data_IF_428205083710
#
_entry.id   IF_428205083710
#
_cell.length_a   1.000
_cell.length_b   1.000
_cell.length_c   1.000
_cell.angle_alpha   90.00
_cell.angle_beta   90.00
_cell.angle_gamma   90.00
#
_symmetry.space_group_name_H-M   'P 1'
#
loop_
_entity.id
_entity.type
_entity.pdbx_description
1 polymer ?
#
# COMPACT_ATOMS: atom_id res chain seq x y z
N UNK A 1 -12.03 3.41 -41.12
CA UNK A 1 -12.24 2.17 -40.24
C UNK A 1 -13.25 1.24 -40.27
N UNK A 2 -13.47 -0.28 -39.73
CA UNK A 2 -14.91 -1.02 -40.60
C UNK A 2 -15.58 -1.36 -39.19
N UNK A 3 -17.00 -1.61 -39.76
CA UNK A 3 -17.57 -1.72 -38.29
C UNK A 3 -17.24 -3.32 -37.75
N UNK A 4 -16.83 -3.98 -38.45
CA UNK A 4 -16.06 -5.05 -37.46
C UNK A 4 -14.87 -4.65 -36.55
N UNK A 5 -14.34 -3.81 -36.90
CA UNK A 5 -13.12 -3.51 -36.43
C UNK A 5 -13.75 -2.67 -34.67
N UNK A 6 -15.01 -1.78 -34.98
CA UNK A 6 -15.91 -1.42 -33.52
C UNK A 6 -16.16 -2.37 -33.08
N UNK A 7 -16.39 -3.24 -33.20
CA UNK A 7 -17.03 -4.72 -32.06
C UNK A 7 -15.80 -5.62 -31.70
N UNK A 8 -14.25 -5.94 -32.44
CA UNK A 8 -13.37 -5.80 -32.16
C UNK A 8 -12.49 -5.09 -30.88
N UNK A 9 -12.57 -4.00 -31.10
CA UNK A 9 -12.07 -3.11 -30.01
C UNK A 9 -13.23 -3.16 -28.63
N UNK A 10 -14.73 -3.10 -29.19
CA UNK A 10 -15.31 -3.72 -27.67
C UNK A 10 -15.09 -4.58 -27.17
N UNK A 11 -15.06 -5.54 -27.55
CA UNK A 11 -14.70 -7.21 -27.26
C UNK A 11 -13.03 -7.03 -26.82
N UNK A 12 -12.29 -6.63 -27.43
CA UNK A 12 -11.10 -6.30 -26.80
C UNK A 12 -10.87 -5.81 -25.02
N UNK A 13 -11.57 -4.46 -25.26
CA UNK A 13 -11.81 -3.63 -24.16
C UNK A 13 -12.52 -4.39 -23.30
N UNK A 14 -13.81 -4.88 -23.63
CA UNK A 14 -14.20 -5.79 -22.87
C UNK A 14 -13.58 -7.08 -21.39
N UNK A 15 -12.86 -7.96 -22.44
CA UNK A 15 -11.45 -8.39 -22.12
C UNK A 15 -11.12 -7.88 -21.05
N UNK A 16 -10.42 -6.91 -21.53
CA UNK A 16 -9.10 -6.38 -20.80
C UNK A 16 -9.89 -5.46 -18.99
N UNK A 17 -10.94 -5.35 -19.47
CA UNK A 17 -11.79 -4.72 -17.95
C UNK A 17 -12.57 -6.12 -16.86
N UNK A 18 -13.00 -7.37 -17.66
CA UNK A 18 -13.39 -8.11 -17.23
C UNK A 18 -11.78 -8.84 -16.51
N UNK A 19 -10.28 -9.09 -17.14
CA UNK A 19 -9.48 -9.26 -16.48
C UNK A 19 -9.17 -8.23 -15.44
N UNK A 20 -9.15 -7.30 -15.22
CA UNK A 20 -9.16 -6.02 -14.42
C UNK A 20 -10.24 -6.39 -12.80
N UNK A 21 -11.08 -6.94 -13.26
CA UNK A 21 -12.04 -6.94 -12.06
C UNK A 21 -11.87 -8.72 -11.87
N UNK A 22 -11.34 -9.37 -12.22
CA UNK A 22 -11.41 -10.79 -11.78
C UNK A 22 -9.67 -10.66 -10.94
N UNK A 23 -8.77 -9.57 -11.41
CA UNK A 23 -7.66 -9.51 -10.81
C UNK A 23 -7.99 -9.02 -8.98
N UNK A 24 -8.99 -7.64 -9.06
CA UNK A 24 -9.55 -6.93 -8.15
C UNK A 24 -10.24 -8.43 -7.10
N UNK A 25 -11.06 -9.13 -7.50
CA UNK A 25 -11.78 -9.59 -7.27
C UNK A 25 -11.81 -10.22 -5.67
N UNK A 26 -10.73 -10.77 -5.36
CA UNK A 26 -10.17 -11.59 -4.30
C UNK A 26 -9.86 -10.55 -3.14
N UNK A 27 -9.65 -9.19 -3.21
CA UNK A 27 -9.32 -8.33 -2.78
C UNK A 27 -10.07 -7.02 -2.61
N UNK A 28 -11.79 -7.26 -3.06
CA UNK A 28 -12.84 -6.25 -3.00
C UNK A 28 -12.86 -6.22 -1.57
N UNK A 29 -12.43 -6.64 -0.46
CA UNK A 29 -12.70 -6.46 0.76
C UNK A 29 -11.38 -5.75 1.23
N UNK A 30 -10.70 -5.74 0.36
CA UNK A 30 -9.41 -4.46 0.67
C UNK A 30 -9.18 -3.10 0.43
N UNK A 31 -10.34 -3.31 -0.43
CA UNK A 31 -10.23 -1.79 -1.48
C UNK A 31 -11.60 -0.68 -1.01
N UNK A 32 -11.06 0.21 -1.28
CA UNK A 32 -12.05 1.58 -0.82
C UNK A 32 -13.74 1.54 -0.99
N UNK A 33 -14.41 1.40 -0.80
CA UNK A 33 -15.54 1.15 -0.99
C UNK A 33 -16.05 2.69 -2.14
N UNK A 34 -15.50 3.26 -2.09
CA UNK A 34 -15.59 4.44 -3.14
C UNK A 34 -15.23 4.41 -4.25
N UNK A 35 -13.65 3.59 -4.65
CA UNK A 35 -13.79 3.26 -5.71
C UNK A 35 -13.94 1.62 -6.39
N UNK A 36 -14.29 0.87 -5.34
CA UNK A 36 -15.09 -0.02 -5.85
C UNK A 36 -17.20 0.34 -6.73
N UNK A 37 -17.11 1.21 -5.90
CA UNK A 37 -18.28 1.79 -6.44
C UNK A 37 -18.28 2.86 -7.97
N UNK A 38 -17.21 3.15 -8.24
CA UNK A 38 -16.53 3.46 -9.27
C UNK A 38 -15.90 2.29 -10.40
N UNK A 39 -16.01 1.49 -10.19
CA UNK A 39 -15.22 0.18 -10.86
C UNK A 39 -17.13 -0.12 -11.34
N UNK A 40 -17.87 -0.70 -10.52
CA UNK A 40 -19.01 -1.24 -10.60
C UNK A 40 -19.75 0.27 -11.96
N UNK A 41 -19.77 1.19 -11.22
CA UNK A 41 -20.61 2.54 -12.28
C UNK A 41 -19.79 2.22 -13.49
N UNK A 42 -18.32 2.13 -13.79
CA UNK A 42 -17.75 1.53 -15.04
C UNK A 42 -18.52 0.40 -15.56
N UNK A 43 -18.75 0.03 -15.11
CA UNK A 43 -18.96 -1.51 -15.67
C UNK A 43 -20.21 -1.08 -16.28
N UNK A 44 -21.40 -0.59 -15.44
CA UNK A 44 -22.30 -0.13 -15.64
C UNK A 44 -22.15 0.26 -17.20
N UNK A 45 -21.65 1.35 -17.04
CA UNK A 45 -21.58 2.44 -17.97
C UNK A 45 -21.20 1.79 -19.60
N UNK A 46 -20.33 0.90 -19.42
CA UNK A 46 -19.75 0.18 -20.74
C UNK A 46 -20.77 -0.92 -21.31
N UNK A 47 -21.98 -1.37 -20.37
CA UNK A 47 -23.07 -2.15 -20.76
C UNK A 47 -23.91 -1.32 -21.75
N UNK A 48 -24.20 -0.37 -20.95
CA UNK A 48 -25.57 0.87 -21.54
C UNK A 48 -24.27 1.14 -23.14
N UNK A 49 -23.12 1.87 -23.04
CA UNK A 49 -22.76 2.30 -24.23
C UNK A 49 -22.30 1.48 -25.56
N UNK A 50 -22.28 0.08 -25.20
CA UNK A 50 -22.43 -0.94 -26.18
C UNK A 50 -23.49 -1.39 -26.66
N UNK A 51 -24.62 -1.50 -25.85
CA UNK A 51 -25.77 -1.59 -26.90
C UNK A 51 -26.23 0.01 -27.66
N UNK A 52 -26.12 1.23 -26.88
CA UNK A 52 -26.52 2.23 -27.81
C UNK A 52 -25.59 1.99 -28.74
N UNK A 53 -24.01 1.37 -28.95
CA UNK A 53 -23.24 1.95 -30.18
C UNK A 53 -24.11 0.94 -31.41
N UNK A 54 -24.55 -0.76 -30.72
CA UNK A 54 -24.87 -1.59 -31.84
C UNK A 54 -26.33 -0.95 -31.99
N UNK A 55 -27.01 -0.35 -31.71
CA UNK A 55 -28.39 0.44 -32.05
C UNK A 55 -28.41 1.36 -33.06
N UNK A 56 -27.11 2.15 -32.73
CA UNK A 56 -26.58 3.26 -33.67
C UNK A 56 -26.39 2.69 -35.08
N UNK A 57 -25.18 2.08 -34.76
CA UNK A 57 -24.75 1.36 -36.10
C UNK A 57 -26.40 0.73 -36.95
N UNK A 58 -26.78 -0.42 -36.26
CA UNK A 58 -27.90 -0.99 -36.63
C UNK A 58 -28.73 -0.14 -37.29
N UNK A 59 -29.26 1.02 -36.96
CA UNK A 59 -30.01 1.84 -37.53
C UNK A 59 -29.50 2.96 -38.91
N UNK A 60 -27.92 3.02 -38.53
CA UNK A 60 -27.37 3.59 -39.94
C UNK A 60 -27.22 3.12 -40.84
N UNK A 61 -27.22 1.38 -40.70
CA UNK A 61 -27.21 0.80 -41.69
C UNK A 61 -28.43 0.31 -42.35
N UNK A 62 -29.34 0.59 -41.78
CA UNK A 62 -31.03 0.03 -42.06
C UNK A 62 -31.10 1.57 -42.85
N UNK A 63 -31.22 2.47 -42.66
CA UNK A 63 -30.91 3.92 -43.19
C UNK A 63 -30.41 3.91 -44.83
N UNK A 64 -28.86 3.49 -44.75
CA UNK A 64 -27.94 3.54 -46.23
C UNK A 64 -29.06 2.69 -46.95
N UNK A 65 -28.73 1.27 -46.43
CA UNK A 65 -29.78 0.58 -46.95
C UNK A 65 -31.13 0.58 -48.05
N UNK A 66 -31.69 1.81 -48.00
CA UNK A 66 -33.45 2.71 -47.82
C UNK A 66 -32.70 4.07 -48.40
N UNK A 67 -31.22 4.02 -48.96
CA UNK A 67 -31.30 5.47 -49.40
C UNK A 67 -32.09 6.46 -48.71
N UNK A 68 -31.50 6.45 -47.51
CA UNK A 68 -32.02 7.53 -46.22
C UNK A 68 -30.79 7.88 -45.51
N UNK A 69 -29.56 7.68 -45.36
CA UNK A 69 -28.91 8.26 -44.99
C UNK A 69 -27.75 8.13 -46.10
N UNK A 70 -26.30 8.73 -46.48
CA UNK A 70 -25.25 8.77 -47.06
C UNK A 70 -24.40 8.05 -46.09
N UNK A 71 -23.39 7.54 -47.08
CA UNK A 71 -22.33 6.58 -46.26
C UNK A 71 -21.40 7.24 -45.48
N UNK A 72 -20.87 8.28 -46.00
CA UNK A 72 -20.55 9.53 -44.98
C UNK A 72 -20.50 9.78 -43.56
N UNK A 73 -22.04 9.63 -43.36
CA UNK A 73 -22.40 8.85 -41.77
C UNK A 73 -21.87 8.29 -41.24
N UNK A 74 -22.04 6.95 -41.45
CA UNK A 74 -20.83 6.01 -41.46
C UNK A 74 -19.70 6.19 -40.95
N UNK A 75 -18.43 6.42 -41.62
CA UNK A 75 -17.48 7.13 -41.94
C UNK A 75 -17.49 8.09 -40.62
N UNK A 76 -17.88 8.70 -40.68
CA UNK A 76 -18.24 9.73 -39.36
C UNK A 76 -18.02 9.00 -38.07
N UNK A 77 -19.30 8.25 -37.98
CA UNK A 77 -19.68 7.60 -36.98
C UNK A 77 -18.71 6.56 -36.36
N UNK A 78 -18.12 5.88 -37.41
CA UNK A 78 -16.84 5.15 -36.85
C UNK A 78 -15.25 6.16 -36.49
N UNK A 79 -15.01 7.28 -37.42
CA UNK A 79 -14.13 7.81 -36.70
C UNK A 79 -14.43 8.54 -35.25
N UNK A 80 -15.26 9.01 -34.94
CA UNK A 80 -15.78 9.24 -33.59
C UNK A 80 -15.78 8.28 -32.29
N UNK A 81 -15.83 7.18 -32.98
CA UNK A 81 -15.85 5.54 -32.08
C UNK A 81 -14.74 5.60 -31.01
N UNK A 82 -13.37 5.75 -31.31
CA UNK A 82 -12.66 5.99 -30.23
C UNK A 82 -12.11 7.38 -29.67
N UNK A 83 -12.74 8.09 -30.22
CA UNK A 83 -12.57 9.88 -29.33
C UNK A 83 -13.61 9.62 -28.36
N UNK A 84 -14.90 9.65 -28.56
CA UNK A 84 -15.94 9.79 -27.63
C UNK A 84 -16.57 8.40 -27.40
N UNK A 85 -16.31 7.25 -27.59
CA UNK A 85 -17.40 6.16 -27.34
C UNK A 85 -16.60 5.74 -26.20
N UNK A 86 -17.40 6.05 -24.84
CA UNK A 86 -16.78 5.18 -23.38
C UNK A 86 -16.48 3.54 -23.41
N UNK A 87 -17.03 2.99 -24.54
CA UNK A 87 -16.76 1.54 -24.82
C UNK A 87 -15.66 1.11 -25.84
N UNK A 88 -15.26 2.15 -26.07
CA UNK A 88 -13.96 1.99 -27.14
C UNK A 88 -12.84 1.72 -26.24
N UNK A 89 -11.79 0.94 -26.81
CA UNK A 89 -10.35 0.15 -25.87
C UNK A 89 -10.10 1.67 -25.77
N UNK A 90 -9.53 2.52 -26.22
CA UNK A 90 -8.98 3.91 -25.56
C UNK A 90 -9.68 4.26 -24.20
N UNK A 91 -10.73 4.43 -24.34
CA UNK A 91 -11.28 4.97 -22.93
C UNK A 91 -11.39 3.76 -21.73
N UNK A 92 -11.37 2.61 -22.08
CA UNK A 92 -11.23 1.56 -21.14
C UNK A 92 -9.35 1.72 -20.49
N UNK A 93 -8.84 1.55 -21.22
CA UNK A 93 -7.43 1.92 -21.15
C UNK A 93 -6.94 3.25 -20.42
N UNK A 94 -8.00 3.99 -20.40
CA UNK A 94 -7.51 4.96 -19.81
C UNK A 94 -7.69 5.01 -18.48
N UNK A 95 -9.44 4.33 -18.09
CA UNK A 95 -9.46 4.15 -16.82
C UNK A 95 -8.71 3.30 -16.46
N UNK A 96 -8.11 2.31 -16.80
CA UNK A 96 -7.95 1.33 -16.08
C UNK A 96 -6.12 2.01 -15.98
N UNK A 97 -5.87 2.71 -16.57
CA UNK A 97 -4.62 3.45 -16.20
C UNK A 97 -4.79 4.83 -14.85
N UNK A 98 -5.59 5.37 -15.05
CA UNK A 98 -5.95 6.36 -13.50
C UNK A 98 -6.84 5.05 -12.34
N UNK A 99 -7.01 3.81 -12.86
CA UNK A 99 -6.97 2.76 -11.57
C UNK A 99 -5.69 1.89 -11.27
N UNK A 100 -4.60 2.27 -11.74
CA UNK A 100 -3.45 1.53 -11.80
C UNK A 100 -3.07 1.67 -10.10
N UNK A 101 -3.56 2.73 -9.08
CA UNK A 101 -3.45 2.55 -8.03
C UNK A 101 -3.74 0.89 -6.99
N UNK A 102 -4.48 0.76 -7.37
CA UNK A 102 -5.70 -0.23 -7.15
C UNK A 102 -4.56 -1.39 -7.43
N UNK A 103 -4.01 -1.82 -8.34
CA UNK A 103 -3.52 -2.94 -8.77
C UNK A 103 -1.93 -2.83 -8.03
N UNK A 104 -1.41 -1.91 -7.83
CA UNK A 104 -0.41 -1.55 -7.02
C UNK A 104 -0.20 -1.73 -5.92
N UNK A 105 -1.29 -1.62 -5.17
CA UNK A 105 -1.47 -1.98 -3.50
C UNK A 105 -2.12 -3.41 -3.54
N UNK A 106 -2.66 -3.83 -4.32
CA UNK A 106 -3.17 -5.24 -4.45
C UNK A 106 -1.63 -5.87 -3.99
N UNK A 107 -0.64 -5.73 -5.08
CA UNK A 107 0.56 -6.13 -5.26
C UNK A 107 1.70 -6.17 -3.95
N UNK A 108 1.32 -5.22 -3.39
CA UNK A 108 2.12 -4.69 -2.30
C UNK A 108 1.32 -5.78 -0.94
N UNK A 109 0.28 -6.12 -0.90
CA UNK A 109 -0.38 -6.97 -0.23
C UNK A 109 0.05 -8.28 -0.18
N UNK A 110 -0.15 -8.23 -1.71
CA UNK A 110 0.66 -10.22 -2.06
C UNK A 110 1.83 -10.20 -1.90
N UNK A 111 2.57 -9.25 -2.14
CA UNK A 111 3.96 -10.04 -2.06
C UNK A 111 5.15 -9.55 -0.60
N UNK A 112 3.96 -8.61 0.34
CA UNK A 112 4.72 -8.29 1.53
C UNK A 112 3.95 -8.36 2.85
N UNK A 113 2.53 -8.97 2.70
CA UNK A 113 2.16 -8.49 3.62
C UNK A 113 1.19 -9.98 3.77
N UNK A 114 1.01 -11.10 4.53
CA UNK A 114 0.13 -12.12 4.61
C UNK A 114 -1.14 -11.54 4.85
N UNK A 115 -2.53 -12.12 4.07
CA UNK A 115 -3.62 -11.58 4.21
C UNK A 115 -4.10 -11.70 5.40
N UNK A 116 -3.91 -12.31 6.36
CA UNK A 116 -4.16 -12.48 7.60
C UNK A 116 -3.97 -11.54 8.46
N UNK A 117 -2.72 -10.55 7.93
CA UNK A 117 -2.58 -9.55 8.83
C UNK A 117 -3.27 -8.18 8.10
N UNK A 118 -4.05 -8.20 7.53
CA UNK A 118 -4.88 -7.27 6.51
C UNK A 118 -6.55 -6.97 7.15
N UNK A 119 -6.49 -6.05 7.57
CA UNK A 119 -7.41 -5.52 8.55
C UNK A 119 -8.62 -5.03 7.41
N UNK A 120 -10.12 -6.12 7.20
CA UNK A 120 -11.07 -5.69 6.55
C UNK A 120 -11.81 -4.20 6.81
N UNK A 121 -12.42 -4.18 7.87
CA UNK A 121 -13.53 -3.44 8.47
C UNK A 121 -12.81 -2.68 10.05
N UNK A 122 -12.68 -1.47 10.92
CA UNK A 122 -12.02 -1.02 11.88
C UNK A 122 -13.48 -0.26 12.45
N UNK A 123 -14.03 -0.55 13.76
CA UNK A 123 -15.03 0.52 14.46
C UNK A 123 -13.90 1.47 15.17
N UNK A 124 -13.33 1.26 15.63
CA UNK A 124 -11.88 2.16 16.46
C UNK A 124 -10.92 1.73 16.00
N UNK A 125 -9.97 2.53 16.50
CA UNK A 125 -8.22 1.64 16.77
C UNK A 125 -8.41 1.48 18.23
N UNK A 126 -9.45 2.20 19.16
CA UNK A 126 -9.28 1.50 20.41
C UNK A 126 -10.15 0.08 20.67
N UNK A 127 -10.87 -0.49 20.11
CA UNK A 127 -11.66 -1.68 19.91
C UNK A 127 -10.73 -2.38 19.57
N UNK A 128 -10.07 -1.87 18.47
CA UNK A 128 -8.81 -2.42 17.90
C UNK A 128 -7.61 -3.37 18.83
N UNK A 129 -7.31 -2.03 19.75
CA UNK A 129 -6.30 -2.27 20.73
C UNK A 129 -6.93 -3.13 21.90
N UNK A 130 -8.24 -2.94 22.10
CA UNK A 130 -9.08 -3.57 23.05
C UNK A 130 -8.73 -5.61 23.21
N UNK A 131 -9.17 -6.00 21.49
CA UNK A 131 -9.16 -7.27 21.32
C UNK A 131 -7.74 -7.53 21.46
N UNK A 132 -6.55 -6.86 21.09
CA UNK A 132 -5.30 -7.80 20.96
C UNK A 132 -4.58 -6.86 22.38
N UNK A 133 -5.56 -6.64 23.72
CA UNK A 133 -4.71 -6.01 24.89
C UNK A 133 -3.89 -6.43 25.26
N UNK A 134 -3.74 -7.65 25.73
CA UNK A 134 -2.53 -8.85 26.38
C UNK A 134 -1.50 -8.51 25.09
N UNK A 135 -1.54 -8.81 23.96
CA UNK A 135 -0.70 -8.70 22.91
C UNK A 135 0.09 -7.08 22.80
N UNK A 136 1.71 -7.73 21.91
CA UNK A 136 2.18 -6.38 21.67
C UNK A 136 1.86 -6.04 19.76
N UNK A 137 1.08 -5.01 20.08
CA UNK A 137 0.54 -4.41 19.00
C UNK A 137 1.39 -3.77 17.67
N UNK A 138 1.71 -4.20 16.72
CA UNK A 138 2.29 -3.01 15.63
C UNK A 138 1.04 -3.00 14.46
N UNK A 139 0.80 -1.56 14.44
CA UNK A 139 -0.13 -1.20 13.48
C UNK A 139 0.60 -0.48 12.37
N UNK A 140 0.89 -1.06 11.17
CA UNK A 140 1.46 -0.56 10.16
C UNK A 140 0.04 0.53 9.31
N UNK A 141 0.47 1.74 9.36
CA UNK A 141 -0.77 2.77 8.61
C UNK A 141 -0.54 3.15 7.11
N UNK A 142 -1.24 2.42 6.12
CA UNK A 142 -0.73 2.82 4.53
C UNK A 142 -1.62 3.72 3.79
N UNK A 143 -1.53 4.83 2.75
CA UNK A 143 -2.62 5.22 2.26
C UNK A 143 -1.37 5.28 0.78
N UNK A 144 -2.52 5.06 -0.18
CA UNK A 144 -1.84 5.54 -1.88
C UNK A 144 -1.55 6.69 -2.10
N UNK A 145 -1.37 8.15 -0.86
CA UNK A 145 -0.88 9.29 -0.89
C UNK A 145 0.16 9.45 -0.54
N UNK A 146 0.58 8.43 0.28
CA UNK A 146 1.53 8.72 1.39
C UNK A 146 2.86 7.73 0.37
N UNK A 147 2.63 7.01 -0.24
CA UNK A 147 3.26 5.88 -1.22
C UNK A 147 3.94 6.53 -2.56
N UNK A 148 2.89 7.40 -2.98
CA UNK A 148 3.29 8.66 -3.74
C UNK A 148 4.40 9.32 -3.78
N UNK A 149 3.22 10.48 -2.48
CA UNK A 149 4.17 11.33 -2.25
C UNK A 149 5.96 11.52 -1.31
N UNK A 150 6.00 9.96 -0.23
CA UNK A 150 6.95 10.18 0.38
C UNK A 150 7.44 8.45 0.11
N UNK A 151 8.02 8.13 -1.31
CA UNK A 151 7.85 6.56 -0.98
C UNK A 151 9.03 6.29 -0.52
N UNK A 152 10.01 7.17 -0.60
CA UNK A 152 11.18 6.62 0.75
C UNK A 152 11.12 6.55 1.71
N UNK A 153 9.97 6.80 2.56
CA UNK A 153 9.72 6.65 3.63
C UNK A 153 8.85 5.28 4.04
N UNK A 154 7.56 5.34 2.91
CA UNK A 154 6.73 4.26 2.53
C UNK A 154 7.05 3.21 2.37
N UNK A 155 8.70 3.06 2.00
CA UNK A 155 9.23 1.93 1.39
C UNK A 155 10.07 1.52 2.87
N UNK A 156 10.73 2.40 3.60
CA UNK A 156 11.21 1.78 4.61
C UNK A 156 10.62 1.56 5.53
N UNK A 157 9.12 1.97 6.04
CA UNK A 157 8.54 1.54 6.77
C UNK A 157 8.37 -0.10 6.62
N UNK A 158 7.63 -0.51 4.99
CA UNK A 158 6.79 -1.60 4.69
C UNK A 158 7.63 -3.05 4.88
N UNK A 159 9.39 -2.20 4.80
CA UNK A 159 10.31 -3.41 4.47
C UNK A 159 10.31 -3.45 6.50
N UNK A 160 10.69 -2.52 7.58
CA UNK A 160 10.51 -3.07 8.81
C UNK A 160 9.39 -3.89 8.90
N UNK A 161 8.37 -3.09 8.73
CA UNK A 161 7.20 -3.91 9.25
C UNK A 161 6.99 -5.81 8.94
N UNK A 162 7.42 -5.64 7.27
CA UNK A 162 8.04 -7.32 6.87
C UNK A 162 9.03 -8.33 7.61
N UNK A 163 9.82 -7.16 8.18
CA UNK A 163 10.54 -8.18 9.15
C UNK A 163 9.78 -7.93 10.95
N UNK A 164 9.07 -7.36 10.92
CA UNK A 164 8.31 -7.62 12.69
C UNK A 164 7.55 -8.65 11.98
N UNK A 165 6.82 -9.05 11.09
CA UNK A 165 5.74 -10.42 10.63
C UNK A 165 6.54 -11.74 10.43
N UNK A 166 7.74 -11.19 9.83
CA UNK A 166 8.69 -12.33 9.58
C UNK A 166 9.65 -13.16 11.33
N UNK A 167 9.68 -11.91 11.78
CA UNK A 167 10.39 -12.33 13.56
C UNK A 167 8.76 -13.11 14.08
N UNK A 168 7.67 -12.91 14.54
CA UNK A 168 6.16 -13.44 14.88
C UNK A 168 6.74 -15.28 14.28
N UNK A 169 6.88 -15.12 12.78
CA UNK A 169 6.78 -16.64 12.36
C UNK A 169 7.82 -17.87 12.76
N UNK A 170 8.95 -17.32 12.71
CA UNK A 170 10.39 -17.78 13.39
C UNK A 170 10.29 -18.09 14.92
N UNK A 171 9.63 -17.28 15.71
CA UNK A 171 9.30 -17.87 16.78
C UNK A 171 8.15 -19.08 17.16
N UNK A 172 7.44 -18.68 16.33
CA UNK A 172 6.33 -19.85 16.06
C UNK A 172 6.75 -21.23 15.66
N UNK A 173 8.02 -21.88 14.97
CA UNK A 173 8.28 -22.38 14.27
C UNK A 173 9.12 -23.25 14.55
N UNK A 174 9.67 -23.15 16.24
CA UNK A 174 9.76 -24.13 16.88
C UNK A 174 11.67 -24.70 17.19
N UNK A 175 12.61 -23.24 17.50
CA UNK A 175 13.70 -23.36 17.95
C UNK A 175 14.15 -22.85 19.07
N UNK A 176 13.60 -22.04 19.65
CA UNK A 176 13.95 -20.90 21.07
C UNK A 176 13.14 -21.58 22.08
N UNK A 177 13.35 -21.93 22.93
CA UNK A 177 12.82 -22.22 23.87
C UNK A 177 12.20 -20.68 24.92
N UNK A 178 12.63 -19.53 24.29
CA UNK A 178 12.27 -18.46 24.98
C UNK A 178 10.92 -17.96 24.07
N UNK A 179 9.84 -17.50 25.33
CA UNK A 179 8.26 -17.65 25.48
C UNK A 179 7.95 -16.98 23.88
N UNK A 180 6.89 -17.60 23.33
CA UNK A 180 6.26 -16.81 22.05
C UNK A 180 5.78 -15.63 22.40
N UNK A 181 6.83 -14.97 21.39
CA UNK A 181 6.29 -12.92 20.93
C UNK A 181 4.80 -13.36 20.97
N UNK A 182 4.16 -12.72 21.98
CA UNK A 182 2.56 -12.78 21.68
C UNK A 182 2.77 -11.16 21.23
N UNK A 183 2.70 -11.14 19.56
CA UNK A 183 2.55 -9.85 19.10
C UNK A 183 1.72 -10.08 17.88
N UNK A 184 1.19 -8.94 17.74
CA UNK A 184 0.14 -8.53 16.73
C UNK A 184 0.70 -7.77 15.28
N UNK A 185 0.79 -8.37 14.47
CA UNK A 185 1.23 -7.61 13.34
C UNK A 185 0.09 -6.97 12.29
N UNK A 186 -0.46 -5.63 12.32
CA UNK A 186 -2.09 -5.87 11.55
C UNK A 186 -1.49 -4.29 10.88
N UNK A 187 -2.07 -4.39 9.63
CA UNK A 187 -1.95 -3.30 8.40
C UNK A 187 -3.42 -2.73 8.28
N UNK A 188 -3.58 -1.28 8.92
CA UNK A 188 -4.50 -0.64 8.70
C UNK A 188 -4.67 0.28 7.42
N UNK A 189 -4.88 -0.09 6.38
CA UNK A 189 -5.26 0.49 4.93
C UNK A 189 -5.81 2.23 5.47
N UNK A 190 -5.61 3.17 5.11
CA UNK A 190 -6.14 4.37 5.20
C UNK A 190 -6.68 4.69 4.62
N UNK A 191 -6.45 4.56 3.57
CA UNK A 191 -7.90 4.75 2.38
C UNK A 191 -8.86 4.16 2.28
N UNK A 192 -8.96 3.03 2.70
CA UNK A 192 -10.31 2.18 3.52
C UNK A 192 -10.84 2.59 4.38
N UNK A 193 -10.41 3.02 5.41
CA UNK A 193 -10.93 3.47 6.67
C UNK A 193 -11.02 5.24 7.29
N UNK A 194 -10.88 5.99 5.97
CA UNK A 194 -10.55 7.28 6.30
C UNK A 194 -11.93 8.20 7.00
N UNK A 195 -12.43 7.66 7.00
CA UNK A 195 -13.77 8.16 7.78
C UNK A 195 -13.81 7.61 9.16
N UNK A 196 -13.17 6.71 9.30
CA UNK A 196 -12.94 5.92 10.80
C UNK A 196 -12.03 6.60 11.69
N UNK A 197 -11.14 6.83 10.60
CA UNK A 197 -9.43 7.88 11.26
C UNK A 197 -9.77 9.23 11.25
N UNK A 198 -10.61 10.24 10.84
CA UNK A 198 -10.64 11.19 10.43
C UNK A 198 -11.04 12.42 11.64
N UNK A 199 -11.69 11.54 12.59
CA UNK A 199 -11.52 11.90 14.24
C UNK A 199 -10.03 11.59 15.19
N UNK A 200 -9.75 10.94 14.92
CA UNK A 200 -8.68 10.39 15.54
C UNK A 200 -7.32 11.24 15.87
N UNK A 201 -7.13 11.95 17.22
CA UNK A 201 -6.24 12.65 17.25
C UNK A 201 -4.48 11.94 17.37
N UNK A 202 -4.95 10.80 16.32
CA UNK A 202 -3.65 9.64 16.29
C UNK A 202 -3.69 9.18 15.02
N UNK A 203 -4.31 10.16 14.12
CA UNK A 203 -4.31 10.20 13.07
C UNK A 203 -2.81 10.44 12.37
N UNK A 204 -2.25 9.60 11.86
CA UNK A 204 -0.98 9.23 10.61
C UNK A 204 -1.18 10.68 9.50
N UNK A 205 0.02 11.15 9.12
CA UNK A 205 0.35 12.27 8.45
C UNK A 205 0.75 11.87 7.29
N UNK A 206 1.92 10.45 7.53
CA UNK A 206 3.02 9.60 6.69
C UNK A 206 2.48 8.02 6.68
N UNK A 207 2.84 7.48 5.83
CA UNK A 207 3.15 5.92 6.47
C UNK A 207 4.24 5.80 7.54
N UNK A 208 3.27 5.60 8.66
CA UNK A 208 4.28 4.41 10.00
C UNK A 208 3.58 3.62 10.83
N UNK A 209 4.45 3.13 11.53
CA UNK A 209 4.12 1.55 12.29
C UNK A 209 4.07 2.19 13.79
N UNK A 210 2.72 2.06 14.54
CA UNK A 210 2.57 2.93 15.47
C UNK A 210 3.08 1.26 16.80
N UNK A 211 3.42 1.36 17.52
CA UNK A 211 3.66 -0.10 18.57
C UNK A 211 2.53 0.43 20.05
N UNK A 212 1.86 -0.67 20.08
CA UNK A 212 0.95 -0.54 21.00
C UNK A 212 1.49 -1.86 21.92
N UNK A 213 0.89 -1.89 23.60
CA UNK A 213 0.97 -2.40 24.45
C UNK A 213 -0.26 -2.30 25.74
N UNK A 214 -0.99 -3.11 25.54
CA UNK A 214 -2.53 -3.44 26.98
C UNK A 214 -3.53 -2.07 26.65
N UNK A 215 -3.36 -2.20 25.37
CA UNK A 215 -4.80 -1.02 24.54
C UNK A 215 -4.07 0.42 24.64
N UNK A 216 -2.44 0.65 25.03
CA UNK A 216 -2.33 2.16 24.75
C UNK A 216 -0.82 1.85 23.75
N UNK A 217 -1.42 2.84 22.87
CA UNK A 217 -0.56 3.82 21.95
C UNK A 217 1.20 3.79 22.63
N UNK A 218 1.91 3.28 22.67
CA UNK A 218 3.67 3.41 23.25
C UNK A 218 4.07 4.56 22.11
N UNK A 219 4.21 4.28 20.76
CA UNK A 219 5.01 4.70 19.78
C UNK A 219 4.12 5.09 18.84
N UNK A 220 4.20 6.45 18.27
CA UNK A 220 3.02 6.84 16.88
C UNK A 220 4.13 6.29 15.52
N UNK A 221 5.21 6.32 15.95
CA UNK A 221 6.21 5.90 14.69
C UNK A 221 7.48 4.82 15.36
N UNK A 222 7.48 3.82 15.48
CA UNK A 222 8.20 2.90 15.65
C UNK A 222 9.30 2.69 14.86
N UNK A 223 9.41 2.48 14.01
CA UNK A 223 10.74 2.72 13.16
C UNK A 223 11.40 3.61 13.47
N UNK A 224 11.12 4.84 13.57
CA UNK A 224 11.72 6.17 13.47
C UNK A 224 12.22 5.69 15.42
N UNK A 225 11.50 5.41 16.44
CA UNK A 225 12.26 5.28 17.91
C UNK A 225 12.91 4.16 17.75
N UNK A 226 12.80 3.28 17.46
CA UNK A 226 13.79 2.15 17.17
C UNK A 226 15.33 2.35 16.72
N UNK A 227 15.37 3.08 15.80
CA UNK A 227 16.35 3.45 15.20
C UNK A 227 17.32 4.43 16.09
N UNK A 228 16.46 5.14 16.75
CA UNK A 228 16.91 6.22 18.02
C UNK A 228 17.33 5.83 18.93
N UNK A 229 16.81 4.61 19.40
CA UNK A 229 16.97 3.89 20.50
C UNK A 229 18.65 2.99 20.05
N UNK A 230 18.32 2.55 19.19
CA UNK A 230 19.94 1.80 19.00
C UNK A 230 20.91 2.67 18.33
N UNK A 231 20.67 3.91 17.92
CA UNK A 231 21.95 5.44 17.90
C UNK A 231 22.13 5.37 18.91
N UNK A 232 21.34 5.29 20.20
CA UNK A 232 21.77 6.32 21.25
C UNK A 232 22.30 4.79 21.83
N UNK A 233 22.09 3.33 21.96
CA UNK A 233 23.02 3.02 22.80
C UNK A 233 24.33 2.46 22.05
N UNK A 234 24.53 2.65 20.41
CA UNK A 234 25.23 2.54 19.76
C UNK A 234 26.22 3.87 20.49
N UNK A 235 26.02 5.15 20.41
CA UNK A 235 26.87 5.73 20.76
C UNK A 235 27.43 5.81 22.62
N UNK A 236 26.44 5.44 23.47
CA UNK A 236 26.71 5.56 24.38
C UNK A 236 27.45 4.19 24.79
N UNK A 237 27.94 2.91 23.60
CA UNK A 237 29.08 2.01 23.82
C UNK A 237 29.84 2.43 23.61
N UNK A 238 30.25 3.72 22.37
CA UNK A 238 31.70 4.51 22.04
C UNK A 238 31.76 5.26 22.93
N UNK A 239 31.22 6.06 23.60
CA UNK A 239 31.84 6.96 24.45
C UNK A 239 32.09 5.96 25.97
N UNK A 240 31.43 5.01 26.15
CA UNK A 240 32.16 4.47 27.61
C UNK A 240 34.01 3.67 26.43
N UNK A 241 34.08 3.23 25.75
CA UNK A 241 34.91 2.92 25.17
C UNK A 241 36.19 3.80 25.10
N UNK A 242 35.59 5.21 24.33
CA UNK A 242 36.49 6.29 24.86
C UNK A 242 37.26 6.79 26.08
N UNK A 243 35.91 6.78 26.90
CA UNK A 243 36.71 7.08 28.35
C UNK A 243 37.38 5.37 29.34
N UNK A 244 37.64 4.52 28.41
CA UNK A 244 38.21 3.13 28.82
C UNK A 244 39.56 3.61 28.57
N UNK A 245 39.54 4.23 27.20
CA UNK A 245 40.99 4.54 26.65
C UNK A 245 41.71 5.00 27.10
N UNK A 246 41.08 7.13 27.37
CA UNK A 246 41.26 7.62 28.25
C UNK A 246 41.81 7.67 28.91
N UNK A 247 41.50 6.52 29.62
CA UNK A 247 42.00 6.22 31.47
C UNK A 247 43.00 4.93 31.53
N UNK A 248 43.46 4.12 30.42
CA UNK A 248 44.42 3.55 30.14
C UNK A 248 45.73 4.43 29.54
N UNK A 249 45.33 5.79 29.45
CA UNK A 249 46.37 6.45 28.59
C UNK A 249 47.18 6.84 29.96
N UNK A 250 46.34 7.60 30.56
CA UNK A 250 46.29 8.44 32.46
C UNK A 250 47.06 7.16 32.81
N UNK A 251 46.79 6.11 32.65
CA UNK A 251 47.62 5.28 33.75
C UNK A 251 49.12 5.04 33.18
N UNK A 252 48.72 4.63 31.87
CA UNK A 252 50.65 4.71 31.37
C UNK A 252 51.48 5.61 31.36
N UNK A 253 50.64 7.09 31.48
CA UNK A 253 51.57 8.54 32.05
C UNK A 253 52.16 8.44 33.09
N UNK A 254 51.19 7.59 34.16
CA UNK A 254 51.51 7.59 35.45
C UNK A 254 52.48 6.85 36.16
N UNK A 255 52.39 5.75 35.30
CA UNK A 255 53.77 4.81 35.36
C UNK A 255 55.33 5.27 34.68
N UNK A 256 54.72 5.84 33.81
CA UNK A 256 55.93 6.34 33.01
C UNK A 256 56.57 6.92 33.84
N UNK A 257 56.13 8.42 34.63
CA UNK A 257 56.28 9.08 35.09
C UNK A 257 57.41 8.67 36.54
N UNK A 258 56.30 7.90 37.12
CA UNK A 258 56.91 7.33 38.11
C UNK A 258 58.69 6.37 37.70
N UNK A 259 58.23 5.62 36.71
CA UNK A 259 59.53 5.38 36.35
C UNK A 259 60.58 5.96 35.76
N UNK A 260 60.45 7.28 35.48
CA UNK A 260 61.40 8.62 35.07
C UNK A 260 61.76 9.19 36.23
N UNK A 261 60.97 8.98 37.68
CA UNK A 261 61.58 9.83 38.64
C UNK A 261 62.47 8.85 39.17
N UNK A 262 62.25 7.33 39.33
CA UNK A 262 63.16 6.49 39.71
C UNK A 262 64.80 6.43 39.03
N UNK A 263 64.46 6.56 37.83
CA UNK A 263 65.42 6.96 36.99
C UNK A 263 66.64 7.99 37.24
N UNK A 264 65.87 9.22 37.63
CA UNK A 264 66.81 10.46 38.40
C UNK A 264 66.56 10.63 39.61
N UNK A 265 66.39 9.81 40.39
CA UNK A 265 67.37 9.67 41.86
C UNK A 265 67.71 8.47 42.24
#
# INVERSE_FOLDING_TARGET
>A
MRIENIFEDISKGKRKFNDFLNEIKPWEDYISRVWLKEIHQKKAELIAAELKTQHKLSTLLQKIRGDKAEESEMERLLDNFNRENSCSLMSIERFLKEKRNITSKIGIFKDIIPEKNLLKEITTIEDLLSNYYELDVYLLHISEKWQTEDKANSSKQLRYFKTLINSEKIVNDGKSNDTPINSACIVIDYDLHSSDLEHDENKANKCCIYYAKRGTIKSKDYYEDSLNYVSRVWLNEIDQKRTQLIGAELKTQRELSTLLQKIRG
#
